data_IF_197614791125
#
_entry.id   IF_197614791125
#
_cell.length_a   1.000
_cell.length_b   1.000
_cell.length_c   1.000
_cell.angle_alpha   90.00
_cell.angle_beta   90.00
_cell.angle_gamma   90.00
#
_symmetry.space_group_name_H-M   'P 1'
#
loop_
_entity.id
_entity.type
_entity.pdbx_description
1 polymer ?
#
# COMPACT_ATOMS: atom_id res chain seq x y z
N UNK A 1 8.54 -1.30 -29.76
CA UNK A 1 7.03 -0.32 -28.80
C UNK A 1 6.71 -2.01 -28.64
N UNK A 2 6.38 -2.43 -28.99
CA UNK A 2 5.67 -3.76 -28.71
C UNK A 2 5.66 -4.93 -27.90
N UNK A 3 7.17 -5.22 -27.95
CA UNK A 3 7.88 -5.77 -26.65
C UNK A 3 7.46 -5.08 -25.53
N UNK A 4 7.81 -4.12 -25.26
CA UNK A 4 7.29 -3.02 -23.92
C UNK A 4 5.97 -3.75 -23.26
N UNK A 5 4.97 -3.56 -24.16
CA UNK A 5 3.98 -3.67 -24.03
C UNK A 5 3.50 -4.95 -23.93
N UNK A 6 4.00 -6.24 -24.42
CA UNK A 6 3.61 -7.64 -24.12
C UNK A 6 3.90 -7.45 -22.77
N UNK A 7 5.42 -6.97 -22.31
CA UNK A 7 5.71 -7.43 -20.81
C UNK A 7 5.26 -6.64 -20.03
N UNK A 8 4.67 -5.55 -20.45
CA UNK A 8 3.81 -5.30 -19.16
C UNK A 8 2.56 -5.78 -18.72
N UNK A 9 1.89 -6.43 -19.85
CA UNK A 9 0.38 -7.02 -19.64
C UNK A 9 0.77 -8.67 -19.30
N UNK A 10 1.91 -9.06 -19.07
CA UNK A 10 2.55 -10.63 -18.57
C UNK A 10 2.34 -9.75 -16.75
N UNK A 11 2.90 -9.20 -16.39
CA UNK A 11 2.94 -8.81 -14.94
C UNK A 11 1.35 -8.54 -14.65
N UNK A 12 1.07 -7.85 -15.08
CA UNK A 12 -1.06 -8.07 -14.70
C UNK A 12 -1.54 -9.62 -14.78
N UNK A 13 -1.07 -10.51 -15.45
CA UNK A 13 -1.47 -12.08 -15.23
C UNK A 13 -0.67 -12.81 -14.14
N UNK A 14 0.05 -12.22 -13.71
CA UNK A 14 0.63 -12.87 -12.36
C UNK A 14 -0.02 -13.28 -11.05
N UNK A 15 -0.18 -14.18 -10.46
CA UNK A 15 -0.67 -14.52 -9.06
C UNK A 15 0.09 -13.99 -8.60
N UNK A 16 -0.35 -12.87 -7.21
CA UNK A 16 0.26 -12.38 -5.87
C UNK A 16 0.78 -13.55 -4.99
N UNK A 17 0.25 -14.56 -5.07
CA UNK A 17 0.49 -15.51 -4.00
C UNK A 17 1.86 -16.81 -4.34
N UNK A 18 1.46 -17.45 -5.73
CA UNK A 18 2.35 -18.27 -6.42
C UNK A 18 3.64 -17.54 -7.18
N UNK A 19 3.11 -16.32 -7.49
CA UNK A 19 4.32 -15.78 -8.42
C UNK A 19 4.52 -16.27 -9.96
N UNK A 20 3.40 -16.67 -10.39
CA UNK A 20 3.15 -17.73 -11.24
C UNK A 20 2.44 -16.92 -11.98
N UNK A 21 2.58 -16.77 -13.69
CA UNK A 21 0.53 -16.94 -14.29
C UNK A 21 -0.60 -17.57 -13.92
N UNK A 22 -1.63 -16.61 -13.70
CA UNK A 22 -2.85 -16.99 -12.97
C UNK A 22 -2.74 -18.72 -13.92
N UNK A 23 -3.33 -19.88 -12.19
CA UNK A 23 -3.76 -21.01 -13.00
C UNK A 23 -5.26 -21.11 -12.76
N UNK A 24 -6.10 -21.50 -13.88
CA UNK A 24 -7.09 -21.99 -13.65
C UNK A 24 -7.64 -22.79 -12.62
N UNK A 25 -8.93 -22.23 -12.18
CA UNK A 25 -9.94 -21.53 -12.24
C UNK A 25 -9.35 -19.93 -11.57
N UNK A 26 -9.63 -18.86 -11.94
CA UNK A 26 -9.11 -17.71 -11.21
C UNK A 26 -10.11 -17.21 -10.93
N UNK A 27 -10.14 -17.00 -9.16
CA UNK A 27 -11.43 -16.53 -8.51
C UNK A 27 -11.24 -14.85 -8.29
N UNK A 28 -12.45 -13.90 -8.16
CA UNK A 28 -12.29 -13.08 -8.47
C UNK A 28 -12.85 -12.48 -6.38
N UNK A 29 -12.30 -11.78 -6.03
CA UNK A 29 -12.54 -11.50 -4.70
C UNK A 29 -13.36 -10.16 -4.40
N UNK A 30 -14.87 -10.12 -3.54
CA UNK A 30 -15.12 -8.87 -3.42
C UNK A 30 -14.53 -7.44 -3.55
N UNK A 31 -13.09 -7.21 -3.00
CA UNK A 31 -12.27 -6.16 -3.75
C UNK A 31 -12.17 -6.29 -4.72
N UNK A 32 -12.34 -6.93 -6.21
CA UNK A 32 -11.84 -7.23 -7.17
C UNK A 32 -10.83 -7.70 -7.91
N UNK A 33 -9.72 -8.15 -6.63
CA UNK A 33 -8.39 -8.48 -7.02
C UNK A 33 -8.77 -10.27 -7.32
N UNK A 34 -7.61 -10.61 -8.12
CA UNK A 34 -7.81 -11.96 -9.01
C UNK A 34 -7.04 -12.77 -7.82
N UNK A 35 -7.34 -14.27 -7.51
CA UNK A 35 -6.27 -15.04 -6.81
C UNK A 35 -6.44 -16.44 -7.92
N UNK A 36 -5.68 -17.42 -7.99
CA UNK A 36 -5.84 -18.89 -8.49
C UNK A 36 -6.07 -19.46 -7.21
N UNK A 37 -7.68 -20.50 -7.84
CA UNK A 37 -8.40 -20.79 -6.66
C UNK A 37 -7.64 -21.43 -5.49
N UNK A 38 -6.55 -22.27 -6.10
CA UNK A 38 -5.75 -22.96 -5.09
C UNK A 38 -4.91 -21.91 -3.97
N UNK A 39 -4.55 -20.89 -4.39
CA UNK A 39 -4.01 -19.88 -3.58
C UNK A 39 -4.81 -18.79 -2.83
N UNK A 40 -6.32 -19.16 -2.92
CA UNK A 40 -7.25 -18.12 -2.39
C UNK A 40 -7.47 -19.45 -1.48
N UNK A 41 -7.28 -20.87 -1.79
CA UNK A 41 -7.75 -22.09 -0.10
C UNK A 41 -6.92 -21.93 0.40
N UNK A 42 -5.70 -22.11 0.03
CA UNK A 42 -4.84 -22.07 1.02
C UNK A 42 -4.42 -21.01 2.18
N UNK A 43 -4.55 -19.25 1.39
CA UNK A 43 -4.71 -18.51 2.33
C UNK A 43 -5.99 -17.73 3.12
N UNK A 44 -6.90 -18.98 2.64
CA UNK A 44 -8.11 -19.39 3.63
C UNK A 44 -8.02 -20.62 5.19
N UNK A 45 -7.35 -21.52 4.43
CA UNK A 45 -7.38 -22.62 5.26
C UNK A 45 -6.10 -21.82 6.71
N UNK A 46 -5.01 -21.20 5.92
CA UNK A 46 -3.60 -20.54 6.99
C UNK A 46 -4.17 -19.89 7.99
N UNK A 47 -5.71 -19.25 7.78
CA UNK A 47 -6.06 -18.08 8.02
C UNK A 47 -7.24 -18.23 9.20
N UNK A 48 -7.83 -20.15 9.14
CA UNK A 48 -8.65 -20.87 9.80
C UNK A 48 -8.35 -22.57 10.17
N UNK A 49 -7.43 -22.46 11.13
CA UNK A 49 -6.74 -23.56 10.99
C UNK A 49 -7.57 -24.08 12.06
N UNK A 50 -8.56 -24.04 12.58
CA UNK A 50 -9.53 -24.61 13.58
C UNK A 50 -10.94 -24.98 12.33
N UNK A 51 -10.53 -24.98 11.52
CA UNK A 51 -12.00 -25.23 10.51
C UNK A 51 -12.44 -26.43 10.04
N UNK A 52 -11.22 -27.23 10.11
CA UNK A 52 -10.66 -28.45 9.50
C UNK A 52 -11.34 -29.55 10.83
N UNK A 53 -11.01 -29.47 12.02
CA UNK A 53 -11.05 -29.94 13.14
C UNK A 53 -12.26 -30.66 13.88
N UNK A 54 -13.13 -30.22 13.78
CA UNK A 54 -14.55 -30.40 14.45
C UNK A 54 -15.88 -30.38 13.47
N UNK A 55 -16.22 -31.37 13.14
CA UNK A 55 -17.85 -31.55 12.94
C UNK A 55 -18.83 -31.06 13.30
N UNK A 56 -18.75 -30.08 13.83
CA UNK A 56 -19.56 -29.45 15.12
C UNK A 56 -20.67 -28.64 14.32
N UNK A 57 -22.03 -28.81 14.46
CA UNK A 57 -22.96 -27.96 13.85
C UNK A 57 -23.40 -26.73 14.57
N UNK A 58 -22.29 -25.80 14.88
CA UNK A 58 -22.08 -24.70 15.66
C UNK A 58 -21.26 -23.64 15.56
N UNK A 59 -21.39 -23.37 13.84
CA UNK A 59 -21.65 -21.62 14.01
C UNK A 59 -22.03 -21.22 12.25
N UNK A 60 -22.99 -20.71 12.21
CA UNK A 60 -23.28 -20.39 10.98
C UNK A 60 -22.36 -19.05 10.04
N UNK A 61 -21.63 -18.61 10.55
CA UNK A 61 -21.05 -17.75 9.94
C UNK A 61 -19.56 -18.34 9.69
N UNK A 62 -19.65 -18.39 8.15
CA UNK A 62 -18.56 -18.90 7.24
C UNK A 62 -17.49 -17.95 7.11
N UNK A 63 -16.58 -18.49 7.03
CA UNK A 63 -15.07 -18.20 7.12
C UNK A 63 -14.55 -16.79 6.71
N UNK A 64 -13.59 -16.17 7.44
CA UNK A 64 -12.92 -14.61 6.81
C UNK A 64 -11.23 -14.83 6.79
N UNK A 65 -10.81 -14.28 5.65
CA UNK A 65 -9.62 -14.01 5.27
C UNK A 65 -9.33 -12.59 5.17
N UNK A 66 -8.24 -12.37 4.51
CA UNK A 66 -7.63 -10.96 4.14
C UNK A 66 -7.41 -10.96 2.56
N UNK A 67 -7.46 -10.23 1.87
CA UNK A 67 -6.94 -10.22 0.57
C UNK A 67 -5.53 -9.89 0.59
N UNK A 68 -4.44 -10.25 0.21
CA UNK A 68 -3.34 -10.42 -0.22
C UNK A 68 -2.84 -9.26 -1.08
N UNK A 69 -3.28 -8.44 -1.76
CA UNK A 69 -3.48 -7.87 -2.77
C UNK A 69 -3.87 -6.47 -2.28
N UNK A 70 -4.83 -6.06 -1.61
CA UNK A 70 -5.25 -4.72 -0.91
C UNK A 70 -5.30 -4.75 0.92
N UNK A 71 -5.43 -5.71 1.60
CA UNK A 71 -6.12 -6.05 2.86
C UNK A 71 -7.22 -6.14 3.09
N UNK A 72 -8.48 -5.82 2.32
CA UNK A 72 -9.69 -6.23 2.48
C UNK A 72 -10.24 -7.54 3.08
N UNK A 73 -10.78 -7.17 3.78
CA UNK A 73 -11.30 -8.26 4.96
C UNK A 73 -12.81 -9.13 3.71
N UNK A 74 -12.25 -10.46 3.12
CA UNK A 74 -13.23 -10.99 2.67
C UNK A 74 -14.17 -12.08 3.66
N UNK A 75 -15.26 -12.36 3.40
CA UNK A 75 -15.92 -13.01 4.12
C UNK A 75 -17.38 -13.88 3.41
N UNK A 76 -16.59 -15.33 3.51
CA UNK A 76 -16.79 -16.31 2.88
C UNK A 76 -18.38 -16.81 3.21
N UNK A 77 -19.47 -17.30 2.25
CA UNK A 77 -20.37 -18.43 3.38
C UNK A 77 -20.53 -19.49 3.19
N UNK A 78 -21.36 -20.66 3.19
CA UNK A 78 -20.62 -22.23 3.56
C UNK A 78 -20.10 -22.77 2.57
N UNK A 79 -19.88 -22.20 1.53
CA UNK A 79 -19.21 -22.95 0.13
C UNK A 79 -17.78 -22.50 0.49
N UNK A 80 -17.40 -21.46 1.26
CA UNK A 80 -16.48 -21.21 1.15
C UNK A 80 -15.32 -20.48 -0.33
N UNK A 81 -14.02 -20.12 -0.17
CA UNK A 81 -13.74 -19.98 -1.52
C UNK A 81 -14.18 -20.94 -3.11
N UNK A 82 -15.23 -21.60 -2.95
CA UNK A 82 -15.87 -22.21 -4.16
C UNK A 82 -16.93 -21.53 -4.40
N UNK A 83 -17.22 -20.49 -3.47
CA UNK A 83 -18.48 -19.88 -4.14
C UNK A 83 -17.74 -18.90 -4.60
N UNK A 84 -16.63 -18.25 -4.68
CA UNK A 84 -16.18 -17.40 -5.74
C UNK A 84 -16.21 -17.17 -6.89
N UNK A 85 -16.76 -16.38 -7.57
CA UNK A 85 -16.89 -15.83 -9.05
C UNK A 85 -15.61 -16.52 -9.33
N UNK A 86 -15.86 -16.77 -10.82
CA UNK A 86 -14.52 -16.74 -11.76
C UNK A 86 -14.73 -15.90 -12.57
N UNK A 87 -13.29 -15.30 -12.86
CA UNK A 87 -12.69 -14.10 -13.93
C UNK A 87 -12.85 -14.82 -15.09
N UNK A 88 -13.57 -15.42 -16.05
CA UNK A 88 -13.49 -15.76 -17.35
C UNK A 88 -13.11 -15.03 -18.13
N UNK A 89 -12.62 -13.57 -18.45
CA UNK A 89 -11.73 -12.69 -18.62
C UNK A 89 -10.49 -13.01 -18.79
N UNK A 90 -10.13 -12.92 -17.79
CA UNK A 90 -8.46 -13.13 -17.10
C UNK A 90 -8.15 -14.57 -17.39
N UNK A 91 -8.74 -15.56 -17.59
CA UNK A 91 -8.85 -16.72 -17.85
C UNK A 91 -8.28 -16.64 -19.43
N UNK A 92 -9.44 -16.12 -20.32
CA UNK A 92 -9.26 -15.98 -21.73
C UNK A 92 -7.94 -15.53 -22.55
N UNK A 93 -7.83 -14.07 -21.56
CA UNK A 93 -6.96 -13.38 -22.03
C UNK A 93 -5.41 -14.12 -21.60
N UNK A 94 -5.59 -14.95 -20.56
CA UNK A 94 -4.24 -16.18 -20.15
C UNK A 94 -3.74 -17.05 -21.47
N UNK A 95 -5.35 -17.74 -22.11
CA UNK A 95 -5.02 -18.47 -23.33
C UNK A 95 -4.54 -18.08 -24.62
N UNK A 96 -5.22 -16.94 -24.67
CA UNK A 96 -4.59 -15.95 -25.76
C UNK A 96 -3.49 -15.74 -25.90
N UNK A 97 -2.35 -15.25 -24.47
CA UNK A 97 -1.28 -15.02 -24.56
C UNK A 97 -0.21 -16.15 -24.86
N UNK A 98 -0.61 -17.25 -24.12
CA UNK A 98 0.05 -18.61 -24.13
C UNK A 98 -0.13 -19.04 -25.43
N UNK A 99 -1.15 -18.85 -26.89
CA UNK A 99 -1.23 -19.23 -27.95
C UNK A 99 -0.25 -18.44 -28.96
N UNK A 100 -0.28 -17.21 -28.51
CA UNK A 100 0.88 -16.10 -29.10
C UNK A 100 2.54 -16.78 -28.68
N UNK A 101 2.57 -16.97 -27.46
CA UNK A 101 4.04 -16.99 -27.01
C UNK A 101 4.19 -18.16 -27.95
N UNK A 102 3.43 -19.58 -27.99
CA UNK A 102 3.56 -20.26 -28.64
C UNK A 102 3.89 -20.51 -30.08
N UNK A 103 3.68 -19.35 -30.93
CA UNK A 103 4.01 -19.33 -32.18
C UNK A 103 5.92 -19.39 -32.60
N UNK A 104 6.31 -20.78 -33.26
CA UNK A 104 7.59 -20.99 -33.47
C UNK A 104 8.41 -19.66 -34.08
N UNK A 105 8.89 -18.48 -33.85
CA UNK A 105 9.53 -17.45 -34.94
C UNK A 105 10.39 -18.06 -35.54
N UNK A 106 10.07 -17.67 -36.85
CA UNK A 106 11.30 -17.88 -37.95
C UNK A 106 11.46 -19.33 -38.72
N UNK A 107 10.97 -19.84 -39.82
CA UNK A 107 11.49 -20.42 -40.84
C UNK A 107 12.07 -19.28 -41.99
N UNK A 108 13.25 -18.72 -42.33
CA UNK A 108 13.52 -18.09 -43.25
C UNK A 108 13.36 -18.82 -44.64
N UNK A 109 11.53 -18.53 -45.13
CA UNK A 109 11.55 -18.73 -46.66
C UNK A 109 11.75 -17.55 -47.19
N UNK A 110 12.80 -17.65 -48.24
CA UNK A 110 13.36 -16.37 -49.49
C UNK A 110 11.89 -16.06 -49.60
N UNK A 111 11.44 -15.29 -49.61
CA UNK A 111 10.18 -14.06 -49.55
C UNK A 111 10.49 -13.82 -51.02
N UNK A 112 10.40 -13.89 -52.47
CA UNK A 112 10.51 -13.73 -53.57
C UNK A 112 9.38 -12.82 -53.84
N UNK A 113 9.10 -11.84 -54.14
CA UNK A 113 8.73 -10.56 -54.78
C UNK A 113 7.68 -11.16 -55.90
N UNK A 114 6.80 -11.37 -55.74
CA UNK A 114 5.92 -12.18 -57.75
C UNK A 114 5.53 -10.77 -58.17
N UNK A 115 5.41 -10.65 -59.34
CA UNK A 115 4.73 -9.87 -59.98
C UNK A 115 3.31 -9.83 -59.65
N UNK A 116 3.05 -8.27 -59.98
CA UNK A 116 1.08 -8.20 -59.64
C UNK A 116 0.07 -8.37 -60.81
N UNK A 117 1.02 -8.33 -62.51
CA UNK A 117 0.30 -8.50 -63.21
C UNK A 117 0.76 -10.34 -63.74
N UNK A 118 1.65 -11.17 -63.33
CA UNK A 118 2.42 -12.27 -63.46
C UNK A 118 2.47 -12.86 -62.39
N UNK A 119 1.73 -13.86 -61.49
CA UNK A 119 1.56 -14.12 -60.17
C UNK A 119 3.05 -14.84 -60.53
N UNK A 120 2.93 -16.06 -61.54
CA UNK A 120 4.03 -17.13 -61.53
C UNK A 120 5.42 -16.57 -61.75
N UNK A 121 5.51 -15.05 -61.81
CA UNK A 121 7.19 -15.33 -62.70
C UNK A 121 7.66 -14.08 -61.25
N UNK A 122 8.30 -14.38 -60.95
CA UNK A 122 9.42 -13.53 -60.05
C UNK A 122 9.82 -12.05 -60.23
N UNK A 123 9.79 -11.53 -59.31
CA UNK A 123 10.51 -10.16 -60.01
C UNK A 123 12.44 -10.02 -59.50
N UNK A 124 12.98 -10.28 -60.79
CA UNK A 124 14.22 -10.21 -60.89
C UNK A 124 15.18 -9.28 -61.32
N UNK A 125 14.70 -8.21 -62.40
CA UNK A 125 14.90 -7.34 -63.18
C UNK A 125 14.84 -6.04 -62.65
N UNK A 126 15.10 -4.80 -63.15
CA UNK A 126 15.22 -3.48 -63.25
C UNK A 126 15.26 -2.44 -64.10
N UNK A 127 14.24 -2.04 -64.09
CA UNK A 127 13.95 -0.97 -65.02
C UNK A 127 14.39 0.33 -64.87
N UNK A 128 15.26 0.92 -66.10
CA UNK A 128 16.09 1.74 -65.71
C UNK A 128 15.31 3.32 -65.94
N UNK A 129 14.51 3.21 -67.22
CA UNK A 129 13.92 3.94 -67.34
C UNK A 129 12.21 4.24 -66.82
N UNK A 130 11.82 3.55 -65.90
CA UNK A 130 10.29 3.24 -64.85
C UNK A 130 11.49 3.62 -63.52
N UNK A 131 12.13 3.52 -63.55
CA UNK A 131 13.04 2.90 -61.74
C UNK A 131 12.65 2.11 -61.01
N UNK A 132 11.44 1.24 -61.67
CA UNK A 132 10.67 0.32 -60.89
C UNK A 132 11.39 -0.98 -60.89
N UNK A 133 11.22 -1.95 -60.04
CA UNK A 133 11.22 -3.36 -60.44
C UNK A 133 10.60 -4.18 -60.80
N UNK A 134 10.92 -5.37 -62.21
CA UNK A 134 9.76 -6.00 -62.72
C UNK A 134 10.04 -7.45 -63.02
N UNK A 135 9.26 -7.93 -63.81
CA UNK A 135 9.78 -9.49 -64.17
C UNK A 135 9.93 -9.62 -65.39
N UNK A 136 10.60 -10.63 -66.00
CA UNK A 136 10.59 -11.04 -66.85
C UNK A 136 9.74 -11.17 -68.29
N UNK A 137 8.46 -11.84 -67.83
CA UNK A 137 7.12 -11.34 -68.46
C UNK A 137 6.97 -9.84 -68.55
N UNK A 138 6.77 -9.45 -68.05
CA UNK A 138 6.67 -7.56 -68.34
C UNK A 138 7.41 -6.97 -69.35
N UNK A 139 9.04 -7.50 -68.89
CA UNK A 139 10.18 -7.16 -70.28
C UNK A 139 9.55 -7.85 -71.63
N UNK A 140 9.56 -8.66 -71.90
CA UNK A 140 9.03 -9.52 -72.99
C UNK A 140 7.76 -9.30 -73.93
N UNK A 141 7.03 -9.42 -73.10
CA UNK A 141 5.55 -9.24 -73.49
C UNK A 141 4.93 -7.94 -72.89
N UNK A 142 5.10 -7.60 -71.78
CA UNK A 142 4.33 -6.19 -71.32
C UNK A 142 4.62 -5.43 -71.24
N UNK A 143 4.37 -4.27 -69.97
CA UNK A 143 4.46 -2.76 -70.54
C UNK A 143 5.96 -2.43 -70.75
N UNK A 144 6.78 -3.31 -70.33
CA UNK A 144 8.63 -2.73 -70.47
C UNK A 144 9.13 -3.41 -71.42
N UNK A 145 8.14 -3.61 -72.32
CA UNK A 145 8.46 -4.43 -73.84
C UNK A 145 9.95 -3.25 -74.53
N UNK A 146 9.87 -2.02 -74.62
CA UNK A 146 11.03 -1.14 -74.99
C UNK A 146 11.49 -0.93 -74.36
N UNK A 147 11.67 -0.65 -72.79
CA UNK A 147 12.56 -0.16 -71.88
C UNK A 147 13.98 -1.06 -71.30
N UNK A 148 15.10 -0.12 -71.50
CA UNK A 148 15.88 -0.39 -70.40
C UNK A 148 15.95 -1.19 -69.21
N UNK A 149 16.36 -2.15 -69.13
CA UNK A 149 16.67 -2.66 -67.93
C UNK A 149 17.90 -3.27 -67.42
N UNK A 150 18.33 -3.90 -66.31
CA UNK A 150 19.22 -4.36 -65.59
C UNK A 150 18.90 -5.56 -65.00
N UNK A 151 19.89 -6.29 -64.49
CA UNK A 151 19.45 -7.72 -63.39
C UNK A 151 19.56 -6.63 -61.95
N UNK A 152 17.95 -6.98 -61.42
CA UNK A 152 17.98 -6.22 -60.44
C UNK A 152 19.37 -6.56 -59.42
N UNK A 153 20.46 -7.89 -59.20
CA UNK A 153 21.52 -7.61 -58.61
C UNK A 153 22.25 -6.81 -58.35
N UNK A 154 22.64 -6.70 -60.00
CA UNK A 154 23.85 -5.79 -60.26
C UNK A 154 23.57 -4.18 -59.92
N UNK A 155 21.60 -3.41 -60.14
CA UNK A 155 21.36 -2.04 -59.73
C UNK A 155 21.20 -2.25 -58.10
N UNK A 156 20.95 -3.22 -57.69
CA UNK A 156 21.08 -3.56 -55.87
C UNK A 156 22.12 -3.10 -55.45
N UNK A 157 23.11 -4.00 -56.18
CA UNK A 157 24.64 -3.77 -55.64
C UNK A 157 25.44 -2.29 -55.83
N UNK A 158 24.72 -1.61 -57.40
CA UNK A 158 25.00 -0.62 -57.19
C UNK A 158 24.62 0.50 -56.50
N UNK A 159 23.00 0.70 -56.36
CA UNK A 159 22.87 1.64 -55.38
C UNK A 159 22.80 1.30 -53.70
N UNK A 160 23.31 0.04 -53.46
CA UNK A 160 23.98 -0.19 -52.29
C UNK A 160 25.53 -0.23 -51.46
N UNK A 161 25.97 -0.09 -53.40
CA UNK A 161 27.53 0.10 -52.35
C UNK A 161 28.29 1.70 -52.94
N UNK A 162 27.79 1.79 -53.24
CA UNK A 162 28.10 3.30 -54.34
C UNK A 162 29.07 3.31 -54.73
N UNK A 163 28.89 2.38 -56.23
CA UNK A 163 29.91 1.99 -56.83
C UNK A 163 31.31 2.91 -57.26
N UNK A 164 32.34 2.56 -56.60
CA UNK A 164 33.31 2.89 -57.48
C UNK A 164 33.90 1.97 -58.91
N UNK A 165 34.76 2.56 -60.00
CA UNK A 165 35.33 2.69 -61.43
C UNK A 165 35.56 1.00 -61.67
N UNK A 166 35.43 0.50 -62.95
CA UNK A 166 36.17 -0.03 -64.06
C UNK A 166 35.30 -1.01 -64.54
N UNK A 167 35.10 -1.29 -66.02
CA UNK A 167 36.22 -1.46 -66.92
C UNK A 167 35.63 -1.40 -68.36
N UNK A 168 36.42 -1.09 -68.73
CA UNK A 168 36.91 -1.47 -70.41
C UNK A 168 36.01 -0.42 -71.85
N UNK A 169 37.04 0.13 -72.27
CA UNK A 169 36.73 1.08 -73.27
C UNK A 169 37.66 2.79 -73.76
N UNK A 170 37.92 2.53 -75.12
CA UNK A 170 39.54 3.70 -75.21
C UNK A 170 39.16 4.63 -74.85
N UNK A 171 39.75 6.08 -74.90
CA UNK A 171 39.69 7.38 -74.68
C UNK A 171 38.46 8.31 -75.45
N UNK A 172 37.91 9.05 -75.38
CA UNK A 172 37.88 10.17 -74.95
C UNK A 172 38.10 11.82 -74.67
N UNK A 173 38.99 12.62 -74.62
CA UNK A 173 38.74 13.55 -73.71
C UNK A 173 37.56 14.48 -73.36
N UNK A 174 37.11 14.92 -72.51
CA UNK A 174 36.04 15.88 -72.52
C UNK A 174 36.07 15.85 -70.36
N UNK A 175 36.30 17.54 -70.37
CA UNK A 175 36.23 18.40 -68.90
C UNK A 175 35.84 17.49 -67.68
N UNK A 176 36.47 18.48 -66.95
CA UNK A 176 36.60 17.54 -65.49
C UNK A 176 34.34 18.14 -65.02
N UNK A 177 33.84 17.37 -65.12
CA UNK A 177 32.76 17.68 -64.29
C UNK A 177 33.01 18.20 -62.59
N UNK A 178 32.26 19.28 -62.55
CA UNK A 178 31.99 20.12 -61.51
C UNK A 178 31.02 19.99 -60.16
N UNK A 179 30.92 18.72 -60.17
CA UNK A 179 29.93 18.11 -58.97
C UNK A 179 30.34 16.68 -59.32
N UNK A 180 31.04 16.03 -57.78
CA UNK A 180 30.78 14.32 -57.99
C UNK A 180 29.91 13.81 -57.80
N UNK A 181 28.93 12.82 -58.46
CA UNK A 181 27.67 12.60 -58.80
C UNK A 181 27.65 11.98 -56.86
N UNK A 182 26.88 12.09 -56.03
CA UNK A 182 26.74 11.64 -54.42
C UNK A 182 26.31 10.15 -55.19
N UNK A 183 26.43 10.10 -53.99
CA UNK A 183 25.67 8.41 -53.98
C UNK A 183 24.89 8.59 -53.39
N UNK A 184 23.41 8.27 -53.49
CA UNK A 184 22.10 8.11 -53.18
C UNK A 184 22.52 7.43 -51.25
N UNK A 185 23.16 6.16 -51.30
CA UNK A 185 23.32 6.03 -50.09
C UNK A 185 24.01 6.82 -48.97
N UNK A 186 24.50 7.52 -49.28
CA UNK A 186 25.67 8.19 -48.73
C UNK A 186 24.60 9.27 -47.87
N UNK A 187 23.92 9.85 -48.69
CA UNK A 187 22.91 10.78 -48.67
C UNK A 187 21.75 9.77 -47.38
N UNK A 188 21.22 9.23 -47.44
CA UNK A 188 20.52 8.18 -46.40
C UNK A 188 21.17 8.13 -45.83
N UNK A 189 22.51 7.69 -45.63
CA UNK A 189 23.25 7.24 -44.20
C UNK A 189 23.51 8.26 -43.32
N UNK A 190 23.92 9.62 -43.75
CA UNK A 190 23.86 10.80 -43.37
C UNK A 190 22.81 11.75 -42.86
N UNK A 191 21.26 11.48 -43.59
CA UNK A 191 19.85 11.27 -42.93
C UNK A 191 19.48 10.45 -41.92
N UNK A 192 20.17 9.36 -41.29
CA UNK A 192 20.08 8.66 -40.67
C UNK A 192 21.06 8.59 -39.28
N UNK A 193 22.07 9.41 -39.41
CA UNK A 193 23.14 9.37 -38.78
C UNK A 193 22.53 10.90 -38.10
N UNK A 194 22.06 11.95 -38.92
CA UNK A 194 21.29 12.81 -37.96
C UNK A 194 20.52 12.98 -37.04
N UNK A 195 19.30 11.93 -37.67
CA UNK A 195 18.32 11.78 -36.97
C UNK A 195 18.57 10.89 -35.42
N UNK A 196 19.63 9.77 -35.85
CA UNK A 196 20.03 9.11 -34.64
C UNK A 196 20.64 10.28 -33.49
N UNK A 197 21.19 11.19 -33.75
CA UNK A 197 21.62 12.21 -33.39
C UNK A 197 20.83 13.49 -32.59
N UNK A 198 20.02 13.52 -33.25
CA UNK A 198 18.41 14.22 -32.98
C UNK A 198 17.46 13.44 -31.75
N UNK A 199 17.57 12.52 -31.69
CA UNK A 199 16.89 11.57 -31.25
C UNK A 199 17.53 11.32 -30.02
N UNK A 200 18.94 10.99 -29.99
CA UNK A 200 19.49 10.97 -28.46
C UNK A 200 19.42 12.42 -27.75
N UNK A 201 19.65 13.44 -28.52
CA UNK A 201 19.31 14.98 -28.08
C UNK A 201 18.26 14.66 -27.08
N UNK A 202 16.94 14.42 -27.90
CA UNK A 202 15.67 14.32 -27.16
C UNK A 202 15.34 13.39 -26.37
N UNK A 203 16.04 12.31 -25.91
CA UNK A 203 16.05 10.86 -25.11
C UNK A 203 17.01 11.33 -23.69
N UNK A 204 18.15 12.43 -24.19
CA UNK A 204 19.10 13.52 -22.90
C UNK A 204 17.81 14.17 -22.14
N UNK A 205 16.55 14.82 -22.97
CA UNK A 205 15.93 15.84 -22.63
C UNK A 205 14.46 15.03 -21.84
N UNK A 206 14.16 13.74 -22.64
CA UNK A 206 13.17 13.32 -21.54
C UNK A 206 13.80 12.65 -20.43
N UNK A 207 14.78 12.16 -20.03
CA UNK A 207 15.87 11.84 -19.20
C UNK A 207 15.93 12.82 -18.09
N UNK A 208 16.22 14.25 -18.36
CA UNK A 208 16.30 15.03 -17.60
C UNK A 208 14.88 16.12 -17.32
N UNK A 209 14.21 15.70 -17.81
CA UNK A 209 12.44 15.93 -17.57
C UNK A 209 11.99 15.14 -16.35
N UNK A 210 12.40 13.39 -16.42
CA UNK A 210 12.19 12.47 -15.84
C UNK A 210 13.24 12.83 -14.62
N UNK A 211 13.74 13.32 -14.22
CA UNK A 211 14.76 13.95 -12.80
C UNK A 211 13.80 14.72 -12.48
N UNK A 212 14.09 16.00 -12.76
CA UNK A 212 13.32 16.84 -12.54
C UNK A 212 12.01 16.62 -11.89
N UNK A 213 10.53 15.66 -12.72
CA UNK A 213 10.09 15.00 -12.25
C UNK A 213 9.72 14.25 -10.98
N UNK A 214 11.00 13.37 -10.48
CA UNK A 214 11.22 12.88 -9.09
C UNK A 214 11.61 13.66 -8.11
N UNK A 215 12.55 14.88 -8.50
CA UNK A 215 12.85 15.74 -7.74
C UNK A 215 12.18 16.58 -7.16
N UNK A 216 10.54 17.06 -8.06
CA UNK A 216 9.71 17.43 -7.25
C UNK A 216 9.13 16.95 -6.56
N UNK A 217 8.46 15.27 -6.60
CA UNK A 217 7.86 14.56 -5.82
C UNK A 217 8.72 14.29 -4.71
N UNK A 218 9.78 14.02 -4.77
CA UNK A 218 10.50 14.10 -3.58
C UNK A 218 10.45 15.21 -2.64
N UNK A 219 10.38 16.57 -3.45
CA UNK A 219 10.20 17.62 -2.37
C UNK A 219 9.18 18.05 -1.97
N UNK A 220 8.09 17.51 -2.70
CA UNK A 220 6.63 17.87 -2.05
C UNK A 220 6.25 16.30 -1.36
N UNK A 221 7.11 15.55 -1.34
CA UNK A 221 7.01 14.00 0.37
C UNK A 221 7.93 14.80 1.60
N UNK A 222 9.33 15.54 1.32
CA UNK A 222 9.38 15.98 2.13
C UNK A 222 8.97 17.23 2.70
N UNK A 223 8.34 18.09 2.07
CA UNK A 223 7.33 19.18 2.84
C UNK A 223 6.25 18.70 3.64
N UNK A 224 5.74 17.57 2.68
CA UNK A 224 4.19 17.01 3.46
C UNK A 224 4.46 16.84 4.69
N UNK A 225 5.85 15.76 4.35
CA UNK A 225 6.41 15.36 5.99
C UNK A 225 6.70 16.34 7.11
N UNK A 226 7.77 17.16 6.86
CA UNK A 226 7.78 18.65 7.42
C UNK A 226 6.27 19.20 8.41
N UNK A 227 5.67 19.27 7.34
CA UNK A 227 3.94 19.96 8.04
C UNK A 227 3.58 19.06 9.13
N UNK A 228 3.26 17.34 8.75
CA UNK A 228 3.01 16.81 9.47
C UNK A 228 3.56 16.30 10.75
N UNK A 229 5.37 16.38 11.15
CA UNK A 229 5.89 16.21 12.03
C UNK A 229 5.56 17.70 13.13
N UNK A 230 5.05 19.09 11.97
CA UNK A 230 4.60 20.06 13.53
C UNK A 230 3.65 19.95 13.65
N UNK A 231 2.91 19.12 12.98
CA UNK A 231 1.13 19.37 14.02
C UNK A 231 1.44 18.29 14.68
N UNK A 232 1.88 16.72 14.81
CA UNK A 232 2.31 15.88 15.49
C UNK A 232 3.03 16.59 16.79
N UNK A 233 3.67 17.46 17.05
CA UNK A 233 4.57 17.61 18.10
C UNK A 233 3.53 18.74 18.79
N UNK A 234 2.47 19.62 18.11
CA UNK A 234 1.15 19.77 18.60
C UNK A 234 0.21 19.04 19.88
N UNK A 235 0.28 17.84 18.67
CA UNK A 235 -0.61 17.10 19.38
C UNK A 235 0.48 16.23 20.39
N UNK A 236 1.15 16.18 20.50
CA UNK A 236 1.84 15.94 21.61
C UNK A 236 2.00 16.45 23.14
N UNK A 237 2.25 17.96 22.40
CA UNK A 237 2.10 19.08 23.93
C UNK A 237 0.55 19.12 24.51
N UNK A 238 -0.30 18.55 23.77
CA UNK A 238 -1.79 18.72 23.75
C UNK A 238 -2.12 17.18 24.83
N UNK A 239 -1.87 16.35 24.25
CA UNK A 239 -1.93 14.98 25.40
C UNK A 239 -1.16 15.12 26.59
N UNK A 240 -0.05 15.41 26.48
CA UNK A 240 1.00 15.85 27.39
C UNK A 240 0.20 16.78 28.67
N UNK A 241 -0.34 18.28 28.34
CA UNK A 241 -1.15 18.54 29.26
C UNK A 241 -2.47 18.00 29.41
N UNK A 242 -3.07 17.42 28.56
CA UNK A 242 -4.22 16.52 29.10
C UNK A 242 -4.01 15.59 29.89
N UNK A 243 -2.85 14.70 30.13
CA UNK A 243 -2.22 13.98 31.26
C UNK A 243 -2.03 14.38 32.69
N UNK A 244 -1.54 15.11 32.49
CA UNK A 244 -0.68 16.11 33.42
C UNK A 244 -2.27 16.86 34.17
N UNK A 245 -3.27 17.29 33.70
CA UNK A 245 -4.40 17.54 34.66
C UNK A 245 -5.35 16.19 34.94
N UNK A 246 -5.28 15.19 34.35
CA UNK A 246 -6.08 14.34 34.57
C UNK A 246 -5.81 13.93 35.98
N UNK A 247 -3.79 13.88 35.61
CA UNK A 247 -3.67 13.15 36.98
C UNK A 247 -3.33 14.25 38.20
N UNK A 248 -3.53 15.57 38.32
CA UNK A 248 -3.65 16.02 38.85
C UNK A 248 -5.39 15.83 39.75
N UNK A 249 -6.71 15.37 39.13
CA UNK A 249 -7.94 15.19 39.37
C UNK A 249 -7.61 13.98 40.33
N UNK A 250 -6.96 12.71 39.62
CA UNK A 250 -6.93 11.33 40.10
C UNK A 250 -6.42 11.74 41.37
N UNK A 251 -5.40 12.34 41.61
CA UNK A 251 -4.30 12.52 42.81
C UNK A 251 -5.36 13.07 43.97
N UNK A 252 -6.07 14.08 43.50
CA UNK A 252 -7.09 15.03 44.47
C UNK A 252 -8.24 13.57 44.99
N UNK A 253 -8.52 12.64 43.91
CA UNK A 253 -9.80 12.32 44.60
C UNK A 253 -9.18 10.63 45.12
N UNK A 254 -7.97 10.60 44.95
CA UNK A 254 -7.41 9.81 45.45
C UNK A 254 -7.13 10.22 47.01
N UNK A 255 -6.51 11.27 47.61
CA UNK A 255 -6.39 12.04 48.79
C UNK A 255 -7.55 11.70 49.54
N UNK A 256 -8.50 12.12 48.91
CA UNK A 256 -9.83 12.72 49.35
C UNK A 256 -10.58 11.20 49.66
N UNK A 257 -10.36 10.13 48.85
CA UNK A 257 -11.15 8.55 49.20
C UNK A 257 -9.99 7.96 50.02
N UNK A 258 -8.60 8.21 50.55
CA UNK A 258 -8.49 7.60 51.79
C UNK A 258 -8.24 8.41 52.69
N UNK A 259 -8.68 9.57 52.56
CA UNK A 259 -9.42 10.54 53.94
C UNK A 259 -10.30 9.92 54.34
N UNK A 260 -11.22 9.97 53.61
CA UNK A 260 -12.89 9.52 53.99
C UNK A 260 -12.59 7.90 54.50
N UNK A 261 -11.84 6.88 53.97
CA UNK A 261 -11.39 5.34 54.14
C UNK A 261 -11.10 5.51 55.09
N UNK A 262 -9.60 6.24 56.17
CA UNK A 262 -9.41 6.74 57.29
C UNK A 262 -10.37 6.69 58.42
N UNK A 263 -10.93 7.96 57.73
CA UNK A 263 -11.99 8.06 58.98
C UNK A 263 -13.28 6.87 59.12
N UNK A 264 -13.68 6.03 58.30
CA UNK A 264 -14.03 5.30 58.41
C UNK A 264 -13.57 3.58 59.20
N UNK A 265 -12.15 3.89 59.29
CA UNK A 265 -11.83 2.65 59.72
C UNK A 265 -11.47 3.21 61.47
N UNK A 266 -11.55 4.87 61.06
CA UNK A 266 -10.93 5.12 62.46
C UNK A 266 -12.70 4.87 63.41
N UNK A 267 -13.97 5.34 63.01
CA UNK A 267 -14.97 5.10 63.70
C UNK A 267 -15.32 3.68 63.41
N UNK A 268 -15.26 2.58 62.79
CA UNK A 268 -15.03 1.21 63.60
C UNK A 268 -14.19 0.49 64.33
N UNK A 269 -13.01 1.30 65.00
CA UNK A 269 -12.01 0.92 65.32
C UNK A 269 -12.61 1.09 67.45
N UNK A 270 -13.39 3.03 67.17
CA UNK A 270 -13.99 3.21 68.24
C UNK A 270 -15.41 2.83 68.09
N UNK A 271 -15.97 2.18 67.33
CA UNK A 271 -17.27 1.26 67.64
C UNK A 271 -17.17 -0.37 68.73
N UNK A 272 -15.59 -0.94 67.43
CA UNK A 272 -15.66 -2.08 68.38
C UNK A 272 -14.93 -1.84 69.85
N UNK A 273 -14.19 -0.64 70.39
CA UNK A 273 -13.70 -0.44 71.39
C UNK A 273 -15.14 -0.05 72.18
N UNK A 274 -15.59 0.40 71.93
CA UNK A 274 -17.03 0.95 72.49
C UNK A 274 -17.79 -0.60 72.55
N UNK A 275 -18.09 -1.37 71.84
CA UNK A 275 -18.58 -2.63 71.57
C UNK A 275 -18.14 -3.54 72.80
N UNK A 276 -17.20 -3.91 73.14
CA UNK A 276 -16.29 -4.68 73.95
C UNK A 276 -16.27 -3.98 75.25
N UNK A 277 -16.60 -2.65 75.28
CA UNK A 277 -16.48 -1.96 77.22
C UNK A 277 -17.75 -2.17 76.99
N UNK A 278 -18.98 -2.37 76.45
CA UNK A 278 -20.53 -3.01 76.84
C UNK A 278 -20.61 -4.08 77.32
N UNK A 279 -19.80 -4.74 76.06
CA UNK A 279 -20.20 -6.50 76.70
C UNK A 279 -19.51 -6.92 77.98
N UNK A 280 -17.90 -6.06 78.15
CA UNK A 280 -17.44 -6.34 79.29
C UNK A 280 -18.03 -5.71 80.65
N UNK A 281 -18.90 -4.07 80.29
CA UNK A 281 -20.10 -3.93 81.65
C UNK A 281 -20.97 -5.09 81.64
N UNK A 282 -21.58 -5.81 80.85
CA UNK A 282 -22.85 -6.33 80.80
C UNK A 282 -22.25 -7.49 81.30
N UNK A 283 -21.33 -8.68 81.45
CA UNK A 283 -20.68 -9.47 81.80
C UNK A 283 -20.25 -9.40 83.47
N UNK A 284 -19.75 -7.85 83.90
CA UNK A 284 -19.52 -7.88 85.28
C UNK A 284 -21.10 -7.58 85.75
N UNK A 285 -22.08 -7.17 85.33
CA UNK A 285 -23.34 -7.08 85.64
C UNK A 285 -23.87 -8.71 86.24
N UNK A 286 -24.03 -9.64 85.56
CA UNK A 286 -24.03 -10.83 85.49
C UNK A 286 -22.71 -11.67 86.65
N UNK A 287 -21.85 -11.37 86.68
CA UNK A 287 -20.34 -12.31 87.87
C UNK A 287 -21.22 -12.09 89.22
N UNK A 288 -21.86 -13.34 89.46
CA UNK A 288 -21.89 -13.63 90.63
C UNK A 288 -20.94 -13.31 92.02
N UNK A 289 -19.68 -13.71 92.11
CA UNK A 289 -18.49 -13.54 92.60
C UNK A 289 -18.12 -11.73 92.71
N UNK A 290 -18.41 -11.49 94.20
CA UNK A 290 -18.12 -10.11 94.50
C UNK A 290 -16.86 -9.25 94.16
N UNK A 291 -15.79 -10.55 94.42
CA UNK A 291 -14.29 -10.39 94.39
C UNK A 291 -13.47 -10.19 92.59
N UNK A 292 -14.31 -10.82 91.77
CA UNK A 292 -13.96 -10.94 90.25
C UNK A 292 -14.95 -9.64 90.12
N UNK A 293 -16.22 -9.52 90.73
CA UNK A 293 -17.14 -8.53 90.20
C UNK A 293 -15.80 -6.92 90.06
N UNK A 294 -15.34 -6.59 91.53
CA UNK A 294 -14.57 -5.46 91.66
C UNK A 294 -13.27 -5.53 91.37
N UNK A 295 -12.78 -6.26 90.78
CA UNK A 295 -11.79 -6.94 90.30
C UNK A 295 -11.68 -6.41 88.19
N UNK A 296 -12.96 -6.49 87.92
CA UNK A 296 -13.05 -6.29 86.56
C UNK A 296 -14.01 -4.85 86.61
N UNK A 297 -14.44 -4.07 87.22
CA UNK A 297 -14.64 -2.80 87.66
C UNK A 297 -13.30 -1.87 87.47
N UNK A 298 -12.40 -2.63 88.57
CA UNK A 298 -10.91 -2.11 88.12
C UNK A 298 -10.29 -1.92 86.96
N UNK A 299 -10.47 -3.04 86.56
CA UNK A 299 -9.71 -3.18 84.95
C UNK A 299 -10.06 -2.08 83.88
N UNK A 300 -11.64 -2.18 84.37
CA UNK A 300 -12.13 -1.28 83.14
C UNK A 300 -12.14 0.47 83.74
N UNK A 301 -11.07 0.70 84.56
CA UNK A 301 -10.67 2.08 85.07
C UNK A 301 -12.05 3.06 85.90
N UNK A 302 -12.86 1.81 86.41
CA UNK A 302 -13.98 2.41 86.82
C UNK A 302 -13.97 2.52 88.58
N UNK A 303 -13.06 3.85 88.67
CA UNK A 303 -12.58 4.41 90.51
C UNK A 303 -13.61 5.41 90.36
N UNK A 304 -14.11 5.42 89.03
CA UNK A 304 -14.86 7.06 89.33
C UNK A 304 -16.12 6.11 88.16
N UNK A 305 -17.37 5.64 88.62
CA UNK A 305 -18.04 4.87 87.97
C UNK A 305 -18.46 5.68 86.79
N UNK A 306 -18.46 5.10 85.27
CA UNK A 306 -18.64 5.96 84.02
C UNK A 306 -18.05 6.45 83.47
N UNK A 307 -17.02 6.72 83.89
CA UNK A 307 -16.03 7.90 83.10
C UNK A 307 -15.36 7.52 81.76
N UNK A 308 -14.94 6.76 81.37
CA UNK A 308 -14.46 5.58 80.18
C UNK A 308 -15.24 5.67 79.00
N UNK A 309 -16.70 5.30 79.88
CA UNK A 309 -18.34 5.37 78.70
C UNK A 309 -18.02 6.53 78.31
N UNK A 310 -18.44 7.33 79.11
CA UNK A 310 -18.65 8.85 79.21
C UNK A 310 -17.60 9.53 78.14
N UNK A 311 -16.39 9.71 78.47
CA UNK A 311 -14.75 9.83 77.42
C UNK A 311 -15.02 9.03 75.76
N UNK A 312 -15.34 7.76 76.01
CA UNK A 312 -16.00 7.37 74.56
C UNK A 312 -17.27 7.70 73.71
N UNK A 313 -18.23 7.94 74.54
CA UNK A 313 -19.07 8.80 74.22
C UNK A 313 -18.81 10.53 73.27
N UNK A 314 -17.95 10.74 74.29
CA UNK A 314 -17.68 12.21 73.66
C UNK A 314 -16.89 12.33 72.39
N UNK A 315 -16.20 11.45 72.45
CA UNK A 315 -15.07 10.83 71.34
C UNK A 315 -15.82 10.91 69.72
N UNK A 316 -17.18 10.58 69.60
CA UNK A 316 -17.60 10.30 68.24
C UNK A 316 -17.90 11.42 67.61
N UNK A 317 -18.14 13.24 68.26
CA UNK A 317 -18.69 13.68 67.52
C UNK A 317 -17.49 15.19 66.85
N UNK A 318 -16.06 14.38 66.93
CA UNK A 318 -14.68 15.99 66.60
C UNK A 318 -14.35 15.38 64.88
N UNK A 319 -14.32 14.42 64.80
CA UNK A 319 -13.62 13.95 63.49
C UNK A 319 -14.92 13.69 62.23
N UNK A 320 -15.76 14.88 61.81
CA UNK A 320 -16.47 14.47 60.48
C UNK A 320 -16.04 15.44 59.43
N UNK A 321 -15.94 14.71 57.93
CA UNK A 321 -15.29 15.68 57.27
C UNK A 321 -16.17 17.16 56.80
N UNK A 322 -15.49 18.18 56.34
CA UNK A 322 -16.30 19.62 55.66
C UNK A 322 -17.83 19.32 55.48
N UNK A 323 -18.33 19.89 55.00
CA UNK A 323 -19.75 20.34 54.45
C UNK A 323 -19.39 20.03 52.74
N UNK A 324 -19.67 19.48 51.75
CA UNK A 324 -18.85 19.47 50.06
C UNK A 324 -17.41 19.27 49.89
N UNK A 325 -16.74 18.56 51.10
CA UNK A 325 -15.48 17.81 50.70
C UNK A 325 -15.44 17.28 49.52
N UNK A 326 -16.72 16.38 48.80
CA UNK A 326 -16.84 15.71 48.06
C UNK A 326 -16.85 16.62 46.74
N UNK A 327 -16.91 17.81 46.47
CA UNK A 327 -16.80 18.59 45.33
C UNK A 327 -15.40 18.80 44.51
N UNK A 328 -15.66 18.61 43.43
CA UNK A 328 -14.73 18.44 42.20
C UNK A 328 -14.82 19.17 41.55
N UNK A 329 -15.92 20.34 41.27
CA UNK A 329 -16.14 21.48 40.20
C UNK A 329 -14.95 22.34 39.77
N UNK A 330 -14.38 22.84 40.68
CA UNK A 330 -13.32 23.09 40.38
C UNK A 330 -12.26 22.83 39.70
N UNK A 331 -12.10 21.80 39.08
CA UNK A 331 -11.98 21.46 38.29
C UNK A 331 -11.92 21.85 36.32
N UNK A 332 -12.20 22.94 35.92
CA UNK A 332 -12.08 23.65 34.98
C UNK A 332 -11.80 24.23 34.18
N UNK A 333 -11.64 24.13 32.74
CA UNK A 333 -10.92 24.14 32.03
C UNK A 333 -11.34 24.88 30.89
N UNK A 334 -11.12 26.27 30.26
CA UNK A 334 -11.86 26.73 28.85
C UNK A 334 -10.23 26.44 27.90
N UNK A 335 -11.42 26.01 26.65
CA UNK A 335 -10.57 25.26 25.65
C UNK A 335 -10.14 26.67 24.00
N UNK A 336 -11.27 26.99 24.21
CA UNK A 336 -12.39 28.17 23.66
C UNK A 336 -10.90 28.61 22.82
N UNK A 337 -10.08 29.49 23.26
CA UNK A 337 -9.15 30.37 22.63
C UNK A 337 -8.05 29.71 21.89
N UNK A 338 -7.50 28.36 22.12
CA UNK A 338 -7.14 27.90 21.73
C UNK A 338 -7.75 26.60 20.72
N UNK A 339 -8.68 26.47 20.67
CA UNK A 339 -9.34 25.61 19.33
C UNK A 339 -9.48 26.96 18.06
N UNK A 340 -9.79 28.29 18.67
CA UNK A 340 -9.89 29.46 17.74
C UNK A 340 -8.25 29.57 16.73
N UNK A 341 -7.36 29.68 17.70
CA UNK A 341 -5.94 29.93 17.05
C UNK A 341 -5.70 28.55 16.24
N UNK A 342 -5.63 27.68 16.73
CA UNK A 342 -5.68 26.07 15.84
C UNK A 342 -6.91 26.15 14.59
N UNK A 343 -7.85 26.61 14.47
CA UNK A 343 -8.54 26.92 13.01
C UNK A 343 -8.04 28.00 12.46
N UNK A 344 -7.27 28.95 13.10
CA UNK A 344 -6.59 30.01 12.34
C UNK A 344 -5.47 30.03 11.54
N UNK A 345 -5.01 28.43 11.47
CA UNK A 345 -3.22 28.07 11.20
C UNK A 345 -3.34 28.24 9.51
N UNK A 346 -3.09 29.33 8.76
CA UNK A 346 -2.95 29.65 7.85
C UNK A 346 -1.10 28.90 6.90
N UNK A 347 -1.36 28.33 5.80
CA UNK A 347 -0.40 27.68 5.22
C UNK A 347 0.11 28.98 4.26
N UNK A 348 1.25 29.00 4.69
CA UNK A 348 2.40 30.08 4.14
C UNK A 348 2.70 29.16 2.72
N UNK A 349 2.03 29.47 1.50
CA UNK A 349 2.46 29.74 0.22
C UNK A 349 3.40 30.82 0.06
N UNK A 350 4.56 30.04 -0.21
CA UNK A 350 5.60 31.35 -0.48
C UNK A 350 5.17 31.49 -2.64
N UNK A 351 5.72 32.95 -2.41
CA UNK A 351 5.40 33.47 -3.85
C UNK A 351 6.45 33.18 -4.70
#
# INVERSE_FOLDING_TARGET
>A
AEARSMESLEKQLICPICLEMFSKPVVILPCQHNLCRKCANDVFQASNPLWQSRGSSAVPSGGRFRCPSCRHEVVLDRHGVYGLQRNLLVENIIDIYKQESARPLHAKAEQHLMCEEHEDERINIYCLRCEAPTCSLCKVFGAHKDCEVAPLPAVYQRQKVGGPRGLGGPRVPAQPPSRPPLCPQSELSDGIAMLVAGNDRIQAIITQMEEICHTIEENGRRQKQHVGLRFDALYGILEERKKELLQSIAAEQEAKLQRVRGLIRQYGDHLEASSKLVESAIQAMEEPQMAVYLQVLRGMGAGTALGPITDMSKASMSSRPEPGYENMDHFSINVDYVAEMLRTIEFQTGA
#
